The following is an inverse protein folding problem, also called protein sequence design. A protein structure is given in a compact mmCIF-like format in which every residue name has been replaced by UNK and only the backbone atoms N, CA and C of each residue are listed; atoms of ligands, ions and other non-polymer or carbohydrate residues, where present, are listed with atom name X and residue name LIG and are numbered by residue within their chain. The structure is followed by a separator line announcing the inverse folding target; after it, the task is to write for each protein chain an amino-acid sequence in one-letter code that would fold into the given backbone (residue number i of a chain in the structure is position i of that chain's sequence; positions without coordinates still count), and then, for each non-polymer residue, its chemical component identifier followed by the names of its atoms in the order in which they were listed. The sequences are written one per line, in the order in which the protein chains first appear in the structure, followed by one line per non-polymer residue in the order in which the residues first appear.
data_IF_971502683989
#
_entry.id   IF_971502683989
#
_cell.length_a   1.000
_cell.length_b   1.000
_cell.length_c   1.000
_cell.angle_alpha   90.00
_cell.angle_beta   90.00
_cell.angle_gamma   90.00
#
_symmetry.space_group_name_H-M   'P 1'
#
loop_
_entity.id
_entity.type
_entity.pdbx_description
1 polymer ?
#
# COMPACT_ATOMS: atom_id res chain seq x y z
N UNK A 1 20.79 6.23 -22.26
CA UNK A 1 20.55 7.58 -22.86
C UNK A 1 21.54 8.73 -23.57
N UNK A 2 21.32 9.28 -24.18
CA UNK A 2 22.22 9.72 -25.18
C UNK A 2 22.84 8.99 -25.87
N UNK A 3 22.81 7.86 -26.89
CA UNK A 3 23.64 6.97 -27.22
C UNK A 3 24.24 6.06 -26.16
N UNK A 4 24.18 6.13 -25.05
CA UNK A 4 25.22 5.41 -24.07
C UNK A 4 24.07 4.42 -23.68
N UNK A 5 24.78 3.20 -22.62
CA UNK A 5 23.98 2.10 -22.11
C UNK A 5 24.00 2.81 -20.34
N UNK A 6 22.90 3.00 -19.91
CA UNK A 6 23.35 3.44 -18.70
C UNK A 6 22.21 1.88 -17.73
N UNK A 7 22.47 0.51 -18.29
CA UNK A 7 21.94 -0.37 -17.41
C UNK A 7 20.33 -0.81 -17.81
N UNK A 8 19.48 -1.73 -16.95
CA UNK A 8 18.10 -1.97 -16.88
C UNK A 8 17.60 -0.63 -16.08
N UNK A 9 16.54 0.29 -15.87
CA UNK A 9 16.04 1.00 -15.08
C UNK A 9 14.62 0.10 -14.81
N UNK A 10 14.09 0.44 -13.43
CA UNK A 10 12.57 0.26 -12.93
C UNK A 10 11.93 1.63 -13.98
N UNK A 11 10.65 1.30 -14.51
CA UNK A 11 9.59 2.41 -15.04
C UNK A 11 8.53 1.93 -14.30
N UNK A 12 8.26 2.97 -13.23
CA UNK A 12 7.20 2.68 -12.36
C UNK A 12 6.31 4.48 -12.79
N UNK A 13 5.12 4.02 -12.88
CA UNK A 13 4.34 5.37 -12.96
C UNK A 13 3.89 6.09 -11.63
N UNK A 14 4.17 7.10 -11.24
CA UNK A 14 4.17 8.02 -10.21
C UNK A 14 2.24 7.98 -9.53
N UNK A 15 1.90 7.50 -8.52
CA UNK A 15 0.58 7.17 -8.07
C UNK A 15 0.17 9.21 -7.81
N UNK A 16 0.40 9.78 -8.81
CA UNK A 16 -0.34 11.25 -8.72
C UNK A 16 -1.62 11.75 -9.68
N UNK A 17 -2.28 12.86 -9.64
CA UNK A 17 -3.22 13.15 -10.19
C UNK A 17 -3.53 12.81 -12.06
N UNK A 18 -1.93 12.11 -12.89
CA UNK A 18 -1.99 11.92 -14.16
C UNK A 18 -2.11 10.61 -14.05
N UNK A 19 -2.01 9.38 -13.19
CA UNK A 19 -2.40 8.18 -13.01
C UNK A 19 -3.62 8.11 -12.58
N UNK A 20 -4.07 8.76 -11.93
CA UNK A 20 -5.38 8.92 -11.76
C UNK A 20 -6.67 9.58 -12.65
N UNK A 21 -6.07 9.89 -13.99
CA UNK A 21 -6.70 10.67 -14.83
C UNK A 21 -7.31 9.61 -15.33
N UNK A 22 -5.74 9.17 -15.72
CA UNK A 22 -5.46 7.45 -16.79
C UNK A 22 -6.18 6.75 -16.85
N UNK A 23 -6.58 6.27 -14.92
CA UNK A 23 -7.18 5.17 -14.85
C UNK A 23 -8.25 4.59 -14.02
N UNK A 24 -8.49 5.79 -14.17
CA UNK A 24 -9.88 5.76 -13.11
C UNK A 24 -11.05 7.35 -14.12
N UNK A 25 -9.75 8.15 -14.78
CA UNK A 25 -10.96 9.57 -15.71
C UNK A 25 -11.33 10.61 -14.62
N UNK A 26 -10.21 10.72 -13.58
CA UNK A 26 -10.36 11.79 -12.76
C UNK A 26 -8.67 12.34 -12.50
N UNK A 27 -8.58 13.87 -12.10
CA UNK A 27 -7.55 14.35 -11.35
C UNK A 27 -7.56 14.59 -10.22
N UNK A 28 -9.16 14.62 -9.52
CA UNK A 28 -9.51 14.66 -8.29
C UNK A 28 -9.39 13.63 -7.35
N UNK A 29 -10.00 13.64 -5.68
CA UNK A 29 -10.02 12.60 -4.87
C UNK A 29 -8.95 12.33 -4.08
N UNK A 30 -9.31 12.06 -2.73
CA UNK A 30 -8.27 11.70 -1.67
C UNK A 30 -7.63 10.46 -2.30
N UNK A 31 -5.85 10.70 -1.99
CA UNK A 31 -5.07 9.12 -1.90
C UNK A 31 -3.90 9.34 -0.95
N UNK A 32 -3.97 8.21 -0.33
CA UNK A 32 -3.32 7.63 1.01
C UNK A 32 -2.39 6.58 0.49
N UNK A 33 -1.17 6.67 0.96
CA UNK A 33 -0.30 5.56 1.09
C UNK A 33 0.03 4.84 2.14
N UNK A 34 -0.12 3.82 2.25
CA UNK A 34 0.46 3.12 3.65
C UNK A 34 2.25 2.57 3.55
N UNK A 35 2.96 3.14 3.98
CA UNK A 35 4.44 3.15 3.95
C UNK A 35 5.03 2.30 4.77
N UNK A 36 6.10 1.76 4.59
CA UNK A 36 7.31 1.06 5.44
C UNK A 36 6.83 1.51 6.78
N UNK A 37 6.66 0.88 7.85
CA UNK A 37 6.33 1.46 9.17
C UNK A 37 6.28 0.47 10.14
N UNK A 38 6.14 0.69 11.52
CA UNK A 38 6.64 -0.67 12.36
C UNK A 38 5.12 -0.91 12.77
N UNK A 39 3.98 -0.16 12.56
CA UNK A 39 3.17 -0.08 13.04
C UNK A 39 1.64 -1.02 11.56
N UNK A 40 2.28 -0.50 10.45
CA UNK A 40 1.44 -0.91 9.44
C UNK A 40 0.55 -0.21 9.13
N UNK A 41 -0.42 0.29 8.20
CA UNK A 41 -1.77 0.56 7.84
C UNK A 41 -2.83 -0.41 7.11
N UNK A 42 -2.86 -1.56 8.25
CA UNK A 42 -3.86 -2.39 7.83
C UNK A 42 -5.14 -1.54 7.26
N UNK A 43 -6.63 -1.58 6.09
CA UNK A 43 -7.47 -1.15 5.94
C UNK A 43 -8.39 -1.77 6.94
N UNK A 44 -8.56 -1.70 8.38
CA UNK A 44 -9.61 -1.84 9.54
C UNK A 44 -9.86 -0.99 10.11
N UNK A 45 -11.04 -1.01 10.86
CA UNK A 45 -12.01 0.07 11.43
C UNK A 45 -11.13 0.41 12.93
N UNK A 46 -10.28 1.32 13.20
CA UNK A 46 -9.92 1.56 14.41
C UNK A 46 -10.75 2.85 15.21
N UNK A 47 -12.04 3.58 14.85
CA UNK A 47 -12.45 4.30 15.94
C UNK A 47 -12.80 5.27 14.82
N UNK A 48 -13.67 6.42 15.33
CA UNK A 48 -13.94 7.52 14.61
C UNK A 48 -12.95 8.91 14.29
N UNK A 49 -12.02 8.35 15.20
CA UNK A 49 -10.86 9.67 15.13
C UNK A 49 -9.84 9.78 13.67
N UNK A 50 -9.40 10.46 13.24
CA UNK A 50 -9.07 10.69 12.05
C UNK A 50 -7.55 10.75 12.50
N UNK A 51 -6.90 10.70 13.87
CA UNK A 51 -5.66 10.52 14.23
C UNK A 51 -5.29 8.81 14.35
N UNK A 52 -6.50 8.15 14.62
CA UNK A 52 -6.19 6.61 14.54
C UNK A 52 -5.75 6.08 13.39
N UNK A 53 -5.49 6.83 12.01
CA UNK A 53 -5.19 6.06 11.00
C UNK A 53 -4.02 7.09 10.50
N UNK A 54 -3.16 7.38 10.76
CA UNK A 54 -2.04 8.34 10.99
C UNK A 54 -1.23 7.27 10.54
N UNK A 55 -1.23 6.06 10.81
CA UNK A 55 -0.48 5.15 9.56
C UNK A 55 -0.44 5.53 8.56
N UNK A 56 -1.44 5.86 7.71
CA UNK A 56 -1.83 6.11 6.28
C UNK A 56 -0.68 7.62 6.07
N UNK A 57 0.18 7.75 4.76
CA UNK A 57 0.27 8.99 4.52
C UNK A 57 -0.87 9.61 3.29
N UNK A 58 -1.48 10.61 3.51
CA UNK A 58 -2.41 11.04 2.96
C UNK A 58 -1.23 11.81 2.14
N UNK A 59 -1.37 11.75 0.80
CA UNK A 59 -0.78 12.27 -0.83
C UNK A 59 -1.42 13.51 -1.09
N UNK A 60 -3.22 14.01 -0.59
CA UNK A 60 -3.66 15.27 -1.04
C UNK A 60 -3.50 16.24 0.01
N UNK A 61 -4.23 17.18 -0.08
CA UNK A 61 -4.34 17.74 1.24
C UNK A 61 -5.14 17.67 2.62
N UNK A 62 -4.48 17.88 3.42
CA UNK A 62 -5.25 17.73 4.76
C UNK A 62 -6.37 18.11 4.86
N UNK A 63 -7.59 17.76 5.14
CA UNK A 63 -8.73 18.52 6.45
C UNK A 63 -9.30 17.59 7.29
N UNK A 64 -9.90 18.06 7.85
CA UNK A 64 -10.67 17.27 8.60
C UNK A 64 -11.41 15.98 8.02
N UNK A 65 -12.32 16.54 6.99
CA UNK A 65 -13.23 15.95 5.82
C UNK A 65 -12.39 14.99 5.05
N UNK A 66 -10.77 14.72 5.05
CA UNK A 66 -10.16 14.30 4.12
C UNK A 66 -9.88 12.49 4.73
N UNK A 67 -10.23 12.05 6.14
CA UNK A 67 -10.39 11.15 6.48
C UNK A 67 -11.52 10.55 6.64
N UNK A 68 -13.04 11.26 6.98
CA UNK A 68 -14.10 10.83 6.98
C UNK A 68 -14.35 9.26 5.86
N UNK A 69 -14.01 9.10 4.52
CA UNK A 69 -13.91 8.21 4.05
C UNK A 69 -13.30 7.15 3.97
N UNK A 70 -12.40 7.39 4.52
CA UNK A 70 -11.51 6.01 4.56
C UNK A 70 -12.19 5.59 6.37
N UNK A 71 -12.35 6.43 7.45
CA UNK A 71 -13.22 6.04 8.39
C UNK A 71 -14.52 5.02 7.87
N UNK A 72 -15.44 5.55 7.11
CA UNK A 72 -16.61 5.01 6.73
C UNK A 72 -16.30 3.70 6.41
N UNK A 73 -15.11 3.95 4.86
CA UNK A 73 -15.36 1.89 4.18
C UNK A 73 -14.57 1.21 5.44
N UNK A 74 -13.71 2.03 6.60
CA UNK A 74 -13.53 0.74 7.13
C UNK A 74 -14.45 0.10 8.19
N UNK A 75 -15.16 1.12 8.44
CA UNK A 75 -16.49 1.17 9.68
C UNK A 75 -17.60 -0.44 9.11
N UNK A 76 -18.24 0.41 7.49
CA UNK A 76 -18.89 -0.70 6.70
C UNK A 76 -17.86 -2.05 6.38
N UNK A 77 -16.71 -2.37 7.00
CA UNK A 77 -16.24 -3.60 6.55
C UNK A 77 -16.07 -3.87 8.28
N UNK A 78 -15.95 -3.41 9.14
CA UNK A 78 -15.88 -4.17 10.09
C UNK A 78 -17.13 -4.06 10.64
N UNK A 79 -18.54 -3.73 10.32
CA UNK A 79 -19.99 -3.29 11.21
C UNK A 79 -21.00 -4.64 10.31
N UNK A 80 -20.71 -4.60 8.89
CA UNK A 80 -21.82 -5.24 8.36
C UNK A 80 -21.99 -6.56 8.37
N UNK A 81 -23.13 -6.77 8.90
CA UNK A 81 -23.54 -8.21 8.83
C UNK A 81 -23.44 -9.11 7.39
N UNK A 82 -22.76 -10.44 7.78
CA UNK A 82 -22.43 -11.51 6.97
C UNK A 82 -23.83 -11.65 5.39
N UNK A 83 -24.74 -11.16 6.29
CA UNK A 83 -25.93 -12.06 5.18
C UNK A 83 -26.16 -10.72 3.81
N UNK A 84 -25.56 -9.55 4.28
CA UNK A 84 -25.53 -8.09 3.52
C UNK A 84 -24.08 -7.68 3.01
N UNK A 85 -23.28 -8.67 3.56
CA UNK A 85 -22.17 -8.25 3.17
C UNK A 85 -21.51 -7.91 2.15
N UNK A 86 -21.80 -8.94 1.06
CA UNK A 86 -21.46 -8.62 -0.23
C UNK A 86 -22.02 -7.04 -1.24
N UNK A 87 -23.39 -7.16 -0.76
CA UNK A 87 -24.00 -5.71 -1.37
C UNK A 87 -23.72 -4.44 -0.99
N UNK A 88 -23.16 -4.79 0.60
CA UNK A 88 -22.87 -3.70 1.33
C UNK A 88 -21.08 -3.14 1.39
N UNK A 89 -20.21 -3.62 1.20
CA UNK A 89 -19.17 -3.75 0.50
C UNK A 89 -18.89 -3.25 -1.15
N UNK A 90 -19.55 -4.00 -1.77
CA UNK A 90 -19.71 -3.42 -3.40
C UNK A 90 -19.66 -1.88 -3.13
N UNK A 91 -20.48 -1.10 -2.33
CA UNK A 91 -20.43 0.49 -2.54
C UNK A 91 -19.29 0.85 -2.11
N UNK A 92 -19.03 0.65 -0.91
CA UNK A 92 -17.83 0.65 0.12
C UNK A 92 -16.24 0.94 -0.98
N UNK A 93 -15.92 -0.43 -1.51
CA UNK A 93 -14.80 -0.86 -1.88
C UNK A 93 -15.23 -1.69 -3.07
N UNK A 94 -14.31 -1.73 -4.16
CA UNK A 94 -13.89 -3.08 -5.13
C UNK A 94 -13.70 -3.94 -5.24
N UNK A 95 -14.22 -4.87 -4.75
CA UNK A 95 -14.63 -5.99 -4.02
C UNK A 95 -13.34 -6.94 -5.01
N UNK A 96 -13.81 -7.35 -6.22
CA UNK A 96 -13.02 -7.83 -7.29
C UNK A 96 -11.66 -7.22 -6.91
N UNK A 97 -11.01 -6.14 -7.28
CA UNK A 97 -9.68 -5.96 -7.36
C UNK A 97 -9.07 -5.90 -6.44
N UNK A 98 -9.88 -6.06 -5.20
CA UNK A 98 -9.06 -6.34 -3.15
C UNK A 98 -8.73 -7.67 -3.58
N UNK A 99 -9.33 -8.50 -4.11
CA UNK A 99 -9.07 -10.04 -3.99
C UNK A 99 -8.26 -10.44 -4.69
N UNK A 100 -8.47 -9.33 -6.04
CA UNK A 100 -6.99 -9.96 -6.89
C UNK A 100 -5.42 -9.61 -6.01
N UNK A 101 -5.62 -8.17 -5.80
CA UNK A 101 -4.63 -7.59 -5.25
C UNK A 101 -3.97 -8.55 -3.74
N UNK A 102 -5.16 -8.93 -2.87
CA UNK A 102 -4.41 -9.99 -1.85
C UNK A 102 -3.91 -10.93 -2.39
N UNK A 103 -4.66 -11.76 -3.27
CA UNK A 103 -4.43 -13.00 -4.25
C UNK A 103 -2.53 -12.81 -4.81
N UNK A 104 -2.95 -12.15 -5.26
CA UNK A 104 -1.30 -11.41 -5.91
C UNK A 104 -0.25 -10.99 -5.14
N UNK A 105 -0.45 -10.29 -3.80
CA UNK A 105 0.47 -10.30 -2.64
C UNK A 105 0.82 -11.19 -2.38
N UNK A 106 -0.10 -12.28 -1.70
CA UNK A 106 0.09 -13.61 -1.26
C UNK A 106 0.96 -14.76 -1.86
N UNK A 107 0.67 -14.68 -3.62
CA UNK A 107 1.14 -15.46 -4.02
C UNK A 107 3.12 -15.08 -4.62
N UNK A 108 3.31 -13.75 -4.89
CA UNK A 108 4.45 -12.76 -4.92
C UNK A 108 5.33 -13.18 -3.12
N UNK A 109 4.98 -13.67 -2.28
CA UNK A 109 5.45 -13.59 -0.88
C UNK A 109 6.06 -11.86 -0.67
N UNK A 110 5.39 -11.08 -1.15
CA UNK A 110 5.97 -10.11 -0.53
C UNK A 110 5.94 -9.69 0.92
N UNK A 111 7.25 -9.74 1.57
CA UNK A 111 7.77 -9.82 2.71
C UNK A 111 6.88 -8.19 3.32
N UNK A 112 7.42 -7.23 2.56
CA UNK A 112 6.75 -5.74 3.07
C UNK A 112 5.01 -5.43 3.09
N UNK A 113 4.74 -6.56 2.09
CA UNK A 113 3.10 -6.21 1.77
C UNK A 113 2.19 -6.00 2.67
N UNK A 114 0.94 -6.09 2.08
CA UNK A 114 -0.40 -6.21 3.02
C UNK A 114 -0.72 -6.62 4.30
N UNK A 115 -0.11 -8.37 3.77
CA UNK A 115 -0.53 -9.67 4.83
C UNK A 115 0.62 -9.40 5.95
N UNK A 116 2.22 -9.39 5.50
CA UNK A 116 3.19 -9.30 6.77
C UNK A 116 3.31 -7.94 6.97
N UNK A 117 3.03 -6.75 6.53
CA UNK A 117 3.42 -5.26 7.40
C UNK A 117 2.66 -4.78 7.51
N UNK A 118 1.19 -4.70 6.27
CA UNK A 118 0.64 -3.65 6.25
C UNK A 118 0.93 -2.92 6.07
N UNK A 119 2.00 -2.22 4.50
CA UNK A 119 2.81 -1.58 3.85
C UNK A 119 2.46 -1.93 2.73
N UNK A 120 3.51 -1.18 1.49
CA UNK A 120 3.97 -0.91 0.44
C UNK A 120 2.20 -1.32 -0.67
N UNK A 121 1.87 -0.66 -0.05
CA UNK A 121 0.30 -0.30 -0.97
C UNK A 121 -0.22 0.94 -1.17
N UNK A 122 -1.31 1.64 -1.93
CA UNK A 122 -1.78 2.94 -1.72
C UNK A 122 -3.33 2.63 -2.17
N UNK A 123 -4.09 3.28 -1.66
CA UNK A 123 -5.85 3.14 -1.40
C UNK A 123 -6.18 4.87 -2.35
N UNK A 124 -7.07 4.67 -2.69
CA UNK A 124 -7.94 5.55 -3.62
C UNK A 124 -9.60 5.45 -3.86
N UNK A 125 -10.49 6.11 -3.38
CA UNK A 125 -12.00 6.08 -3.88
C UNK A 125 -11.71 7.07 -5.02
N UNK A 126 -12.10 5.72 -6.06
CA UNK A 126 -12.51 6.87 -7.35
C UNK A 126 -13.62 7.91 -6.86
N UNK A 127 -13.59 8.85 -7.34
CA UNK A 127 -14.51 9.89 -7.21
C UNK A 127 -16.07 9.86 -8.02
N UNK A 128 -16.32 8.94 -9.11
CA UNK A 128 -17.51 8.31 -9.45
C UNK A 128 -18.37 7.80 -8.76
N UNK A 129 -17.97 6.71 -8.11
CA UNK A 129 -18.87 6.16 -7.16
C UNK A 129 -18.21 6.14 -5.46
N UNK A 130 -17.05 6.49 -5.29
CA UNK A 130 -16.58 6.45 -4.00
C UNK A 130 -16.18 5.34 -3.81
N UNK A 131 -15.84 4.14 -4.31
CA UNK A 131 -15.27 2.73 -4.16
C UNK A 131 -13.69 3.01 -3.65
N UNK A 132 -13.63 2.46 -2.81
CA UNK A 132 -11.71 2.54 -2.49
C UNK A 132 -11.10 1.06 -3.66
N UNK A 133 -10.47 1.45 -4.41
CA UNK A 133 -9.28 0.72 -5.14
C UNK A 133 -8.28 0.26 -4.33
N UNK A 134 -7.09 -0.81 -3.89
CA UNK A 134 -5.93 -0.75 -3.33
C UNK A 134 -5.12 -0.88 -4.39
N UNK A 135 -3.80 -0.19 -4.83
CA UNK A 135 -2.85 -0.17 -5.74
C UNK A 135 -1.83 -0.65 -5.17
N UNK A 136 -1.04 -1.78 -5.49
CA UNK A 136 0.25 -2.22 -5.34
C UNK A 136 1.41 -1.40 -5.55
N UNK A 137 2.21 -1.09 -4.42
CA UNK A 137 3.19 -0.20 -4.55
C UNK A 137 4.45 -0.94 -4.08
N UNK A 138 5.96 -0.66 -4.66
CA UNK A 138 6.92 -1.53 -3.98
C UNK A 138 7.02 -3.06 -3.90
N UNK A 139 6.88 -3.73 -4.85
CA UNK A 139 6.77 -5.12 -4.93
C UNK A 139 8.16 -5.78 -4.46
N UNK A 140 9.77 -5.16 -4.13
CA UNK A 140 10.70 -5.00 -4.31
C UNK A 140 11.17 -6.54 -3.33
N UNK A 141 10.35 -7.09 -2.51
CA UNK A 141 11.22 -7.81 -1.53
C UNK A 141 10.34 -9.15 -1.33
N UNK A 142 9.83 -8.92 -2.83
CA UNK A 142 8.84 -10.58 -3.39
C UNK A 142 10.18 -11.76 -3.61
N UNK A 143 9.30 -12.63 -3.27
CA UNK A 143 10.30 -14.51 -3.56
C UNK A 143 11.91 -14.26 -2.97
N UNK A 144 11.99 -13.42 -1.68
CA UNK A 144 13.20 -13.45 -1.18
C UNK A 144 13.25 -14.71 -0.43
N UNK A 145 14.40 -15.44 -0.60
CA UNK A 145 15.42 -16.57 -0.15
C UNK A 145 14.69 -16.39 1.81
N UNK A 146 14.68 -17.08 2.14
CA UNK A 146 13.99 -17.23 3.73
C UNK A 146 15.82 -16.76 4.45
N UNK A 147 15.63 -15.21 5.42
CA UNK A 147 17.16 -15.20 5.75
C UNK A 147 17.29 -13.60 4.76
N UNK A 148 17.18 -13.70 4.09
CA UNK A 148 17.46 -12.18 3.07
C UNK A 148 16.59 -11.01 3.01
N UNK A 149 17.30 -10.17 3.12
CA UNK A 149 16.73 -8.66 3.09
C UNK A 149 17.71 -8.57 2.00
N UNK A 150 16.76 -7.84 0.90
CA UNK A 150 17.00 -7.78 -0.48
C UNK A 150 18.37 -6.41 -0.50
N UNK A 151 19.22 -6.59 -1.55
CA UNK A 151 19.99 -5.24 -1.26
C UNK A 151 19.54 -4.22 -1.52
N UNK A 152 18.83 -3.93 -0.55
CA UNK A 152 18.53 -2.02 -0.64
C UNK A 152 17.98 -2.11 0.61
N UNK A 153 18.56 -0.37 0.99
CA UNK A 153 18.11 0.01 1.97
C UNK A 153 18.19 0.06 3.52
N UNK A 154 19.75 -0.36 4.42
CA UNK A 154 19.83 -0.14 5.52
C UNK A 154 21.01 -1.18 6.04
N UNK A 155 21.23 -1.72 5.08
CA UNK A 155 22.78 -2.99 5.57
C UNK A 155 23.69 -1.55 4.60
N UNK A 156 24.39 -1.46 5.06
CA UNK A 156 25.81 -1.17 5.53
C UNK A 156 26.69 -1.97 5.51
N UNK A 157 28.23 -2.39 4.63
CA UNK A 157 28.53 -3.57 4.58
C UNK A 157 28.90 -3.78 6.00
N UNK A 158 29.07 -5.19 6.63
CA UNK A 158 28.87 -5.71 7.68
C UNK A 158 30.46 -5.73 7.73
N UNK A 159 31.05 -4.76 8.41
CA UNK A 159 32.29 -5.35 8.76
C UNK A 159 32.54 -6.64 9.79
N UNK A 160 33.45 -7.39 8.89
CA UNK A 160 34.02 -8.36 9.22
C UNK A 160 34.54 -8.21 11.03
N UNK A 161 33.93 -8.63 11.77
CA UNK A 161 34.29 -7.97 13.28
C UNK A 161 36.11 -8.27 13.36
N UNK A 162 36.60 -7.98 13.72
CA UNK A 162 38.20 -8.34 14.35
C UNK A 162 38.48 -9.50 15.61
N UNK A 163 39.07 -10.64 15.27
CA UNK A 163 39.10 -11.89 15.82
C UNK A 163 38.67 -12.83 15.35
N UNK A 164 39.89 -13.91 14.33
CA UNK A 164 40.52 -15.10 14.32
C UNK A 164 41.72 -15.16 13.91
N UNK A 165 42.86 -14.49 14.48
CA UNK A 165 43.75 -14.62 14.07
C UNK A 165 44.14 -15.75 15.75
N UNK A 166 44.71 -16.84 15.45
CA UNK A 166 45.15 -17.90 16.30
C UNK A 166 45.09 -18.94 15.81
N UNK A 167 46.78 -19.50 15.44
CA UNK A 167 47.57 -20.26 15.37
C UNK A 167 46.93 -21.50 14.31
#
# INVERSE_FOLDING_TARGET
INGLSWGIYVNEQQFNSDFTNEHFNSKGGRRWKAPPGREGASFVYKGDEADDYRTYELKTKDTPESWNALIEATKVLAETDSKDFESTLDQAICIDRILWFLAIDNVMLDMDGYYQRGADYSIYPEPKFGRFHILPYDNNETFLAQGGHGPGFGGGPVRPGPGAGGL
#
